data_IF_509570698410
#
_entry.id   IF_509570698410
#
_cell.length_a   1.000
_cell.length_b   1.000
_cell.length_c   1.000
_cell.angle_alpha   90.00
_cell.angle_beta   90.00
_cell.angle_gamma   90.00
#
_symmetry.space_group_name_H-M   'P 1'
#
loop_
_entity.id
_entity.type
_entity.pdbx_description
1 polymer ?
#
# COMPACT_ATOMS: atom_id res chain seq x y z
N UNK A 1 -23.84 2.55 6.27
CA UNK A 1 -22.70 1.80 6.57
C UNK A 1 -21.39 3.10 6.23
N UNK A 2 -20.45 2.67 7.95
CA UNK A 2 -19.62 4.05 8.09
C UNK A 2 -18.15 3.42 7.03
N UNK A 3 -17.46 4.20 6.76
CA UNK A 3 -16.26 3.82 5.80
C UNK A 3 -15.03 3.99 7.10
N UNK A 4 -14.39 2.56 7.73
CA UNK A 4 -13.91 3.12 8.55
C UNK A 4 -12.49 2.98 8.06
N UNK A 5 -10.96 3.38 8.86
CA UNK A 5 -9.56 3.53 8.44
C UNK A 5 -8.90 3.16 9.56
N UNK A 6 -8.21 2.22 8.96
CA UNK A 6 -7.44 1.48 10.00
C UNK A 6 -6.19 0.61 9.32
N UNK A 7 -5.10 0.41 10.48
CA UNK A 7 -3.58 -0.24 10.08
C UNK A 7 -4.16 -1.03 8.73
N UNK A 8 -3.41 -1.85 7.74
CA UNK A 8 -3.56 -2.68 6.85
C UNK A 8 -3.12 -4.15 7.63
N UNK A 9 -3.65 -4.98 7.64
CA UNK A 9 -3.08 -6.49 7.99
C UNK A 9 -2.92 -7.34 6.71
N UNK A 10 -2.12 -8.01 7.02
CA UNK A 10 -1.65 -9.41 5.77
C UNK A 10 -2.92 -9.69 5.16
N UNK A 11 -4.18 -10.27 5.58
CA UNK A 11 -4.99 -10.32 4.98
C UNK A 11 -5.16 -9.50 4.03
N UNK A 12 -5.17 -8.26 4.27
CA UNK A 12 -5.53 -7.13 3.18
C UNK A 12 -4.65 -7.00 1.57
N UNK A 13 -3.52 -8.10 1.23
CA UNK A 13 -2.32 -7.85 0.88
C UNK A 13 -3.27 -8.06 -0.39
N UNK A 14 -3.91 -9.43 -0.28
CA UNK A 14 -4.67 -9.69 -1.75
C UNK A 14 -5.64 -8.88 -2.64
N UNK A 15 -6.54 -8.21 -1.79
CA UNK A 15 -7.25 -7.09 -2.11
C UNK A 15 -6.26 -5.58 -2.86
N UNK A 16 -5.57 -5.40 -1.82
CA UNK A 16 -4.32 -4.47 -1.77
C UNK A 16 -3.73 -4.57 -2.95
N UNK A 17 -3.56 -5.37 -3.73
CA UNK A 17 -2.88 -6.36 -4.94
C UNK A 17 -3.49 -6.07 -6.27
N UNK A 18 -4.48 -6.66 -6.09
CA UNK A 18 -5.82 -6.58 -7.06
C UNK A 18 -5.85 -5.02 -7.39
N UNK A 19 -6.24 -4.15 -6.50
CA UNK A 19 -6.49 -2.65 -6.64
C UNK A 19 -5.04 -2.40 -7.47
N UNK A 20 -4.12 -2.10 -6.86
CA UNK A 20 -2.84 -1.46 -7.37
C UNK A 20 -2.38 -2.37 -8.82
N UNK A 21 -3.00 -3.39 -9.35
CA UNK A 21 -3.12 -3.57 -10.11
C UNK A 21 -3.73 -3.54 -11.47
N UNK A 22 -4.82 -2.62 -10.93
CA UNK A 22 -5.63 -2.14 -11.96
C UNK A 22 -5.07 -1.11 -12.41
N UNK A 23 -4.69 -0.22 -11.31
CA UNK A 23 -4.00 1.14 -11.77
C UNK A 23 -3.09 0.89 -12.51
N UNK A 24 -1.78 -0.36 -12.35
CA UNK A 24 -0.76 -0.38 -13.68
C UNK A 24 -1.32 -0.46 -14.96
N UNK A 25 -2.36 -1.59 -15.07
CA UNK A 25 -3.09 -2.40 -16.14
C UNK A 25 -4.23 -0.93 -17.16
N UNK A 26 -4.22 -0.52 -16.38
CA UNK A 26 -5.73 0.47 -17.08
C UNK A 26 -5.14 2.29 -17.13
N UNK A 27 -3.75 2.70 -16.31
CA UNK A 27 -3.38 4.17 -16.28
C UNK A 27 -1.87 4.27 -16.20
N UNK A 28 -1.46 5.52 -16.51
CA UNK A 28 -0.09 5.30 -16.68
C UNK A 28 0.53 6.45 -15.09
N UNK A 29 -0.49 5.98 -14.72
CA UNK A 29 -0.53 6.72 -12.95
C UNK A 29 0.46 6.09 -12.07
N UNK A 30 0.91 4.88 -11.93
CA UNK A 30 1.86 4.32 -11.21
C UNK A 30 3.44 4.23 -11.74
N UNK A 31 3.88 4.31 -13.47
CA UNK A 31 4.44 4.09 -14.11
C UNK A 31 5.37 3.03 -14.09
N UNK A 32 4.70 1.76 -12.82
CA UNK A 32 4.78 0.36 -13.19
C UNK A 32 4.30 -0.09 -14.57
N UNK A 33 5.01 -0.87 -15.34
CA UNK A 33 4.80 -1.43 -16.38
C UNK A 33 4.26 -3.07 -16.95
N UNK A 34 4.18 -3.74 -15.46
CA UNK A 34 3.93 -5.27 -15.33
C UNK A 34 3.03 -5.22 -14.12
N UNK A 35 2.32 -5.61 -14.09
CA UNK A 35 1.67 -6.34 -12.41
C UNK A 35 2.07 -7.05 -11.33
N UNK A 36 1.95 -6.24 -10.24
CA UNK A 36 3.13 -7.19 -8.95
C UNK A 36 2.17 -8.65 -8.88
N UNK A 37 2.88 -9.30 -8.59
CA UNK A 37 2.37 -10.69 -7.97
C UNK A 37 2.19 -10.67 -6.26
N UNK A 38 1.27 -11.04 -5.87
CA UNK A 38 1.51 -11.32 -4.03
C UNK A 38 2.72 -11.53 -3.63
N UNK A 39 3.48 -12.47 -4.24
CA UNK A 39 5.11 -12.91 -3.38
C UNK A 39 5.45 -11.26 -3.30
N UNK A 40 5.88 -10.66 -4.42
CA UNK A 40 6.25 -9.56 -4.88
C UNK A 40 5.59 -8.24 -4.00
N UNK A 41 4.59 -8.10 -3.71
CA UNK A 41 3.76 -7.29 -2.66
C UNK A 41 4.03 -7.65 -1.15
N UNK A 42 3.98 -8.47 -1.13
CA UNK A 42 3.99 -9.28 0.66
C UNK A 42 5.62 -8.15 1.13
N UNK A 43 6.81 -8.81 -0.29
CA UNK A 43 7.92 -7.81 0.36
C UNK A 43 7.63 -5.98 0.55
N UNK A 44 6.79 -5.59 -0.79
CA UNK A 44 6.08 -4.61 -0.02
C UNK A 44 5.53 -3.90 1.47
N UNK A 45 4.94 -5.34 1.18
CA UNK A 45 4.23 -5.22 2.83
C UNK A 45 4.75 -4.52 4.02
N UNK A 46 6.13 -5.49 3.71
CA UNK A 46 6.54 -5.88 4.92
C UNK A 46 7.09 -4.60 5.52
N UNK A 47 7.58 -3.50 4.72
CA UNK A 47 8.58 -2.33 4.92
C UNK A 47 7.17 -1.07 6.06
N UNK A 48 6.47 -1.57 5.87
CA UNK A 48 5.25 -1.13 7.15
C UNK A 48 4.98 -1.20 8.45
N UNK A 49 4.67 -0.67 9.40
CA UNK A 49 4.45 -0.92 10.83
C UNK A 49 3.04 -0.39 11.58
N UNK A 50 2.43 -0.84 12.26
CA UNK A 50 1.41 -0.59 13.17
C UNK A 50 2.29 1.05 13.70
N UNK A 51 3.15 1.16 13.98
CA UNK A 51 3.79 2.80 14.48
C UNK A 51 4.84 2.88 14.02
N UNK A 52 5.53 4.40 14.24
CA UNK A 52 6.42 4.96 13.04
C UNK A 52 6.56 5.55 11.97
N UNK A 53 7.42 5.98 10.98
CA UNK A 53 6.95 6.84 10.05
C UNK A 53 6.37 6.17 9.21
N UNK A 54 6.42 5.05 8.68
CA UNK A 54 6.31 4.18 7.67
C UNK A 54 5.01 3.26 7.57
N UNK A 55 3.61 3.91 7.49
CA UNK A 55 2.51 3.08 7.67
C UNK A 55 1.59 2.83 6.42
N UNK A 56 1.18 1.85 6.50
CA UNK A 56 0.02 1.72 5.37
C UNK A 56 -1.40 1.39 6.27
N UNK A 57 -2.14 2.44 5.91
CA UNK A 57 -3.83 2.56 6.45
C UNK A 57 -4.52 2.04 5.09
N UNK A 58 -5.75 1.66 5.63
CA UNK A 58 -6.87 1.24 4.65
C UNK A 58 -8.23 1.81 5.11
N UNK A 59 -8.75 1.61 3.93
CA UNK A 59 -10.10 2.08 3.95
C UNK A 59 -11.20 0.95 3.84
N UNK A 60 -11.91 0.72 4.66
CA UNK A 60 -13.19 -0.24 4.86
C UNK A 60 -14.18 0.00 5.35
N UNK A 61 -15.02 -0.83 4.39
CA UNK A 61 -16.33 -0.59 4.43
C UNK A 61 -17.08 -1.96 4.10
N UNK A 62 -17.62 -2.94 5.00
CA UNK A 62 -18.21 -4.15 5.21
C UNK A 62 -17.30 -5.15 4.84
N UNK A 63 -15.96 -5.31 5.10
CA UNK A 63 -15.19 -5.84 4.89
C UNK A 63 -14.66 -6.00 3.09
N UNK A 64 -14.97 -5.11 2.34
CA UNK A 64 -14.33 -4.41 1.05
C UNK A 64 -13.47 -3.63 1.34
N UNK A 65 -12.19 -3.59 0.83
CA UNK A 65 -11.20 -2.76 0.96
C UNK A 65 -11.31 -1.55 -0.43
N UNK A 66 -11.85 -0.40 0.23
CA UNK A 66 -12.34 0.50 -0.80
C UNK A 66 -10.99 1.49 -1.44
N UNK A 67 -9.95 1.42 -0.56
CA UNK A 67 -8.56 2.47 -1.02
C UNK A 67 -7.65 2.28 0.07
N UNK A 68 -5.96 2.41 -0.01
CA UNK A 68 -5.36 2.49 1.05
C UNK A 68 -4.27 3.97 0.61
N UNK A 69 -4.08 3.65 1.64
CA UNK A 69 -2.68 5.41 1.78
C UNK A 69 -1.42 4.51 2.46
N UNK A 70 -0.37 5.29 2.10
CA UNK A 70 1.05 4.98 2.65
C UNK A 70 2.03 5.76 2.78
N UNK A 71 2.97 5.85 3.84
CA UNK A 71 4.47 6.63 3.93
C UNK A 71 5.17 5.95 3.89
N UNK A 72 6.14 6.18 3.23
CA UNK A 72 7.33 5.03 2.86
C UNK A 72 8.75 6.28 2.60
N UNK A 73 10.07 5.79 2.20
CA UNK A 73 10.86 5.87 2.65
C UNK A 73 11.11 6.79 1.12
N UNK A 74 11.39 8.36 1.11
CA UNK A 74 11.44 9.23 0.09
C UNK A 74 12.73 8.53 -0.78
N UNK A 75 13.94 8.59 -0.10
CA UNK A 75 15.34 7.80 -0.71
C UNK A 75 16.17 7.53 -0.14
N UNK A 76 17.18 6.62 -0.94
CA UNK A 76 17.59 5.39 0.10
C UNK A 76 18.81 6.37 1.34
N UNK A 77 19.32 7.68 0.37
CA UNK A 77 20.71 8.41 0.98
C UNK A 77 19.99 8.25 2.45
N UNK A 78 20.58 8.31 3.41
CA UNK A 78 20.49 8.61 4.93
C UNK A 78 20.08 10.13 5.37
N UNK A 79 20.69 11.45 4.47
CA UNK A 79 19.64 12.67 4.61
C UNK A 79 18.25 13.27 3.84
N UNK A 80 17.85 11.97 3.53
CA UNK A 80 16.56 12.09 3.37
C UNK A 80 15.36 11.33 4.65
N UNK A 81 16.16 10.58 5.59
CA UNK A 81 15.36 9.65 6.52
C UNK A 81 14.75 10.43 7.21
N UNK A 82 14.57 11.69 7.22
CA UNK A 82 13.20 12.46 7.75
C UNK A 82 12.53 13.08 7.04
N UNK A 83 12.37 12.62 5.31
CA UNK A 83 11.56 12.85 4.29
C UNK A 83 10.66 11.48 4.13
N UNK A 84 9.39 11.80 4.07
CA UNK A 84 8.16 10.97 3.87
C UNK A 84 7.81 11.46 2.18
#
# INVERSE_FOLDING_TARGET
MSVQIRPAAIADLPALTDLYNHYIVNTPTTFDIEPYTLEGRAVWFSQFALTGRYRLLVAEQAGEILGYACSGPFKAKRAYETSV
#
